data_IF_206087315310
#
_entry.id   IF_206087315310
#
_cell.length_a   1.000
_cell.length_b   1.000
_cell.length_c   1.000
_cell.angle_alpha   90.00
_cell.angle_beta   90.00
_cell.angle_gamma   90.00
#
_symmetry.space_group_name_H-M   'P 1'
#
loop_
_entity.id
_entity.type
_entity.pdbx_description
1 polymer ?
#
# COMPACT_ATOMS: atom_id res chain seq x y z
N UNK A 1 -0.40 13.09 -3.70
CA UNK A 1 -1.56 12.95 -3.30
C UNK A 1 -1.37 12.69 -1.41
N UNK A 2 -2.35 13.21 -0.71
CA UNK A 2 -2.69 13.43 0.72
C UNK A 2 -2.28 11.66 0.96
N UNK A 3 -2.05 12.06 2.46
CA UNK A 3 -2.07 11.04 3.22
C UNK A 3 -3.53 9.82 2.96
N UNK A 4 -4.63 10.29 3.37
CA UNK A 4 -5.60 9.86 2.89
C UNK A 4 -6.25 9.71 1.98
N UNK A 5 -5.52 10.01 0.66
CA UNK A 5 -5.89 9.58 -0.88
C UNK A 5 -5.06 8.54 -0.94
N UNK A 6 -3.71 8.46 -0.32
CA UNK A 6 -2.85 7.43 -0.72
C UNK A 6 -3.73 6.15 0.30
N UNK A 7 -4.43 6.03 1.44
CA UNK A 7 -4.75 5.12 2.16
C UNK A 7 -6.10 4.87 1.27
N UNK A 8 -6.63 5.29 0.92
CA UNK A 8 -7.73 5.03 0.49
C UNK A 8 -7.56 4.45 -1.37
N UNK A 9 -6.38 4.76 -2.26
CA UNK A 9 -6.08 4.34 -3.61
C UNK A 9 -5.88 3.10 -3.24
N UNK A 10 -5.08 2.64 -2.20
CA UNK A 10 -4.57 1.49 -2.15
C UNK A 10 -5.90 0.50 -1.24
N UNK A 11 -6.71 0.86 -0.69
CA UNK A 11 -7.77 0.12 -0.32
C UNK A 11 -8.88 -0.42 -1.79
N UNK A 12 -9.43 0.94 -2.45
CA UNK A 12 -10.03 0.68 -3.58
C UNK A 12 -9.30 -0.36 -4.18
N UNK A 13 -8.26 -0.32 -4.61
CA UNK A 13 -7.06 -1.00 -5.64
C UNK A 13 -7.09 -3.04 -5.04
N UNK A 14 -7.12 -2.74 -3.93
CA UNK A 14 -6.54 -3.75 -3.19
C UNK A 14 -8.06 -4.49 -3.69
N UNK A 15 -9.33 -3.86 -3.21
CA UNK A 15 -10.22 -4.66 -3.61
C UNK A 15 -10.80 -4.99 -5.05
N UNK A 16 -10.49 -4.01 -5.55
CA UNK A 16 -10.71 -4.46 -7.15
C UNK A 16 -10.28 -5.65 -7.38
N UNK A 17 -8.93 -6.08 -6.73
CA UNK A 17 -8.49 -7.05 -7.24
C UNK A 17 -8.32 -8.38 -6.53
N UNK A 18 -9.31 -8.36 -5.29
CA UNK A 18 -9.76 -9.34 -4.57
C UNK A 18 -8.67 -9.94 -3.64
N UNK A 19 -7.76 -8.41 -3.10
CA UNK A 19 -6.76 -8.86 -2.32
C UNK A 19 -6.43 -8.32 -1.05
N UNK A 20 -5.88 -9.17 0.04
CA UNK A 20 -6.11 -8.03 1.43
C UNK A 20 -4.82 -6.99 1.68
N UNK A 21 -4.76 -6.77 2.22
CA UNK A 21 -3.51 -5.88 3.13
C UNK A 21 -2.54 -6.85 3.57
N UNK A 22 -2.85 -7.80 3.94
CA UNK A 22 -1.92 -9.45 4.03
C UNK A 22 -1.39 -9.58 3.14
N UNK A 23 -2.02 -9.93 1.83
CA UNK A 23 -1.80 -10.69 0.95
C UNK A 23 -0.62 -9.60 -0.09
N UNK A 24 -1.16 -8.29 -0.06
CA UNK A 24 0.04 -7.33 -0.28
C UNK A 24 1.52 -7.61 0.78
N UNK A 25 1.44 -7.42 1.72
CA UNK A 25 2.60 -7.38 2.74
C UNK A 25 3.16 -8.85 1.92
N UNK A 26 2.74 -10.21 2.00
CA UNK A 26 3.05 -11.19 2.14
C UNK A 26 3.85 -11.26 0.46
N UNK A 27 3.55 -10.49 -0.94
CA UNK A 27 3.91 -10.12 -2.01
C UNK A 27 5.01 -9.52 -2.17
N UNK A 28 5.05 -8.20 -1.40
CA UNK A 28 6.06 -7.46 -0.99
C UNK A 28 7.39 -8.08 -0.09
N UNK A 29 6.94 -9.25 0.42
CA UNK A 29 8.04 -9.70 1.43
C UNK A 29 8.03 -8.97 3.05
N UNK A 30 7.01 -8.39 3.12
CA UNK A 30 7.20 -7.67 4.24
C UNK A 30 6.12 -7.57 5.46
N UNK A 31 6.56 -7.41 6.92
CA UNK A 31 5.44 -7.75 7.74
C UNK A 31 3.72 -7.55 7.39
N UNK A 32 3.00 -8.33 8.14
CA UNK A 32 1.89 -7.39 7.46
C UNK A 32 1.27 -6.06 8.59
N UNK A 33 1.70 -5.88 9.62
CA UNK A 33 1.72 -4.29 10.73
C UNK A 33 2.65 -3.39 9.83
N UNK A 34 3.83 -3.58 9.32
CA UNK A 34 4.56 -2.55 8.85
C UNK A 34 3.62 -2.15 7.72
N UNK A 35 3.24 -3.14 6.77
CA UNK A 35 2.32 -2.85 5.47
C UNK A 35 1.19 -1.85 5.55
N UNK A 36 0.10 -1.92 6.80
CA UNK A 36 -0.68 -1.60 7.32
C UNK A 36 -0.24 0.10 7.40
N UNK A 37 0.78 0.04 8.34
CA UNK A 37 0.99 1.44 9.17
C UNK A 37 1.57 2.53 8.10
N UNK A 38 2.22 1.97 6.88
CA UNK A 38 2.36 2.79 5.79
C UNK A 38 1.74 3.21 5.12
N UNK A 39 0.21 1.88 4.69
CA UNK A 39 -1.05 2.53 4.10
C UNK A 39 -1.61 3.81 4.56
N UNK A 40 -1.89 3.34 6.37
CA UNK A 40 -1.93 4.53 7.20
C UNK A 40 -1.30 6.07 7.26
N UNK A 41 -0.46 5.67 6.81
CA UNK A 41 0.62 7.15 6.68
C UNK A 41 1.36 7.18 8.52
N UNK A 42 1.08 5.99 9.31
CA UNK A 42 1.74 5.88 10.22
C UNK A 42 3.50 5.96 10.14
N UNK A 43 3.47 5.28 8.91
CA UNK A 43 4.84 5.41 8.98
C UNK A 43 5.69 5.97 7.00
N UNK A 44 6.69 6.32 7.08
CA UNK A 44 6.54 6.71 5.58
C UNK A 44 6.72 5.81 4.52
N UNK A 45 7.84 4.70 5.14
CA UNK A 45 7.95 3.26 4.26
C UNK A 45 9.22 3.22 3.09
N UNK A 46 9.37 4.59 2.92
CA UNK A 46 10.54 5.06 1.61
C UNK A 46 10.12 3.95 0.63
N UNK A 47 11.06 3.27 0.49
CA UNK A 47 11.33 2.36 -0.76
C UNK A 47 9.83 1.53 -0.84
N UNK A 48 9.82 0.91 0.47
CA UNK A 48 8.30 -0.23 0.00
C UNK A 48 7.07 0.61 -0.39
N UNK A 49 7.16 2.05 0.16
CA UNK A 49 5.92 2.95 -0.78
C UNK A 49 6.10 3.01 -2.44
N UNK A 50 6.91 2.98 -2.74
CA UNK A 50 7.42 3.24 -3.76
C UNK A 50 7.27 1.56 -4.48
N UNK A 51 7.60 0.56 -3.97
CA UNK A 51 7.31 -0.56 -4.25
C UNK A 51 5.70 -0.82 -4.23
N UNK A 52 4.74 -0.65 -3.31
CA UNK A 52 3.00 -0.87 -3.24
C UNK A 52 2.99 -0.10 -4.39
N UNK A 53 3.38 1.22 -4.36
CA UNK A 53 3.14 2.06 -5.59
C UNK A 53 3.33 1.30 -6.97
N UNK A 54 4.06 0.75 -7.62
CA UNK A 54 4.64 0.41 -8.49
C UNK A 54 3.97 -0.98 -8.99
N UNK A 55 3.59 -1.91 -7.79
CA UNK A 55 2.87 -2.80 -7.45
C UNK A 55 1.51 -3.31 -7.90
N UNK A 56 0.69 -1.78 -7.87
CA UNK A 56 -0.32 -2.38 -7.52
C UNK A 56 -1.02 -1.16 -8.51
N UNK A 57 0.19 -0.57 -9.32
CA UNK A 57 -0.30 0.47 -10.77
C UNK A 57 -0.56 2.07 -10.23
N UNK A 58 -0.72 2.43 -9.36
CA UNK A 58 -1.03 3.63 -9.66
C UNK A 58 0.14 4.69 -9.68
N UNK A 59 -0.79 5.98 -9.99
CA UNK A 59 -0.08 6.96 -10.49
C UNK A 59 0.60 7.57 -9.36
N UNK A 60 1.88 7.82 -9.72
CA UNK A 60 2.59 9.19 -9.01
C UNK A 60 2.21 9.98 -9.41
N UNK A 61 1.72 11.07 -8.42
CA UNK A 61 1.15 12.35 -8.75
C UNK A 61 2.03 12.94 -8.04
#
# INVERSE_FOLDING_TARGET
MTRLDFEMEVKRVLREKGMTQADLARLLGIKPAYCSDIIRGNRNGGDTKKRMVKFLGLKEA
#
